data_IF_926851943943
#
_entry.id   IF_926851943943
#
_cell.length_a   1.000
_cell.length_b   1.000
_cell.length_c   1.000
_cell.angle_alpha   90.00
_cell.angle_beta   90.00
_cell.angle_gamma   90.00
#
_symmetry.space_group_name_H-M   'P 1'
#
loop_
_entity.id
_entity.type
_entity.pdbx_description
1 polymer ?
#
# COMPACT_ATOMS: atom_id res chain seq x y z
N UNK A 1 -4.23 14.11 -4.04
CA UNK A 1 -4.15 13.32 -4.00
C UNK A 1 -2.60 13.18 -2.92
N UNK A 2 -2.64 12.08 -2.15
CA UNK A 2 -0.97 12.34 -1.55
C UNK A 2 -0.14 12.10 -2.02
N UNK A 3 1.42 12.14 -1.92
CA UNK A 3 2.02 11.25 -2.43
C UNK A 3 2.24 9.60 -2.65
N UNK A 4 2.84 9.10 -3.89
CA UNK A 4 2.59 8.01 -4.51
C UNK A 4 3.40 6.94 -3.42
N UNK A 5 2.99 5.96 -2.98
CA UNK A 5 3.48 4.69 -2.37
C UNK A 5 3.40 3.65 -3.38
N UNK A 6 4.53 3.80 -3.83
CA UNK A 6 4.80 2.18 -5.05
C UNK A 6 4.93 1.19 -3.96
N UNK A 7 3.61 -0.41 -4.24
CA UNK A 7 4.33 -1.67 -3.55
C UNK A 7 4.36 -2.68 -4.40
N UNK A 8 5.29 -3.69 -4.30
CA UNK A 8 5.52 -4.67 -4.78
C UNK A 8 4.42 -5.88 -4.25
N UNK A 9 3.92 -6.38 -5.38
CA UNK A 9 2.98 -8.15 -5.19
C UNK A 9 3.40 -8.82 -5.83
N UNK A 10 2.20 -9.87 -5.88
CA UNK A 10 2.64 -11.44 -6.51
C UNK A 10 2.61 -10.96 -8.03
N UNK A 11 3.94 -12.09 -8.56
CA UNK A 11 4.38 -11.53 -10.33
C UNK A 11 2.98 -12.09 -10.63
N UNK A 12 2.21 -11.53 -11.74
CA UNK A 12 1.25 -12.03 -12.60
C UNK A 12 2.30 -12.29 -13.92
N UNK A 13 2.19 -13.70 -14.16
CA UNK A 13 2.87 -14.13 -15.60
C UNK A 13 4.58 -14.24 -15.27
N UNK A 14 5.26 -14.64 -14.38
CA UNK A 14 6.19 -14.31 -14.29
C UNK A 14 7.06 -12.92 -14.42
N UNK A 15 5.68 -11.88 -14.37
CA UNK A 15 6.37 -10.40 -14.29
C UNK A 15 5.80 -9.69 -13.39
N UNK A 16 7.04 -8.96 -12.72
CA UNK A 16 7.07 -8.24 -11.07
C UNK A 16 5.67 -7.02 -11.73
N UNK A 17 4.79 -7.27 -10.55
CA UNK A 17 3.49 -6.21 -10.26
C UNK A 17 4.46 -5.55 -9.64
N UNK A 18 4.01 -3.65 -9.45
CA UNK A 18 3.76 -2.40 -8.52
C UNK A 18 2.51 -2.02 -9.06
N UNK A 19 1.76 -2.00 -7.80
CA UNK A 19 0.76 -1.32 -7.05
C UNK A 19 1.68 0.72 -7.02
N UNK A 20 0.62 1.10 -7.77
CA UNK A 20 0.91 2.76 -7.56
C UNK A 20 -0.24 3.34 -6.61
N UNK A 21 -0.25 3.19 -5.40
CA UNK A 21 -1.20 3.89 -4.35
C UNK A 21 -1.29 5.29 -4.15
N UNK A 22 -2.18 5.87 -4.21
CA UNK A 22 -2.02 7.64 -4.01
C UNK A 22 -3.76 7.59 -3.30
N UNK A 23 -3.67 8.14 -2.51
CA UNK A 23 -4.92 8.37 -1.12
C UNK A 23 -5.74 9.68 -1.55
N UNK A 24 -6.78 9.69 -1.46
CA UNK A 24 -7.47 10.91 -1.75
C UNK A 24 -7.67 11.72 -0.35
N UNK A 25 -7.36 12.69 -0.60
CA UNK A 25 -7.70 13.58 0.48
C UNK A 25 -9.13 14.65 0.39
N UNK A 26 -9.37 14.26 1.68
CA UNK A 26 -10.85 15.26 1.90
C UNK A 26 -10.48 16.39 2.63
N UNK A 27 -11.75 17.24 2.09
CA UNK A 27 -11.74 18.69 3.23
C UNK A 27 -13.02 18.30 3.87
N UNK A 28 -12.90 18.56 5.04
CA UNK A 28 -14.04 18.86 6.12
C UNK A 28 -14.36 20.09 6.10
N UNK A 29 -15.80 20.37 5.90
CA UNK A 29 -16.39 21.73 5.83
C UNK A 29 -16.62 22.09 7.55
N UNK A 30 -16.60 21.50 8.44
CA UNK A 30 -16.78 22.02 9.95
C UNK A 30 -15.57 22.25 10.52
N UNK A 31 -14.67 21.35 10.02
CA UNK A 31 -13.37 21.68 10.69
C UNK A 31 -12.73 22.57 10.16
N UNK A 32 -12.73 22.40 8.75
CA UNK A 32 -11.87 23.23 7.65
C UNK A 32 -10.67 23.09 7.53
N UNK A 33 -10.55 21.57 8.02
CA UNK A 33 -9.12 20.32 8.04
C UNK A 33 -9.28 19.97 6.63
N UNK A 34 -7.96 19.79 5.89
CA UNK A 34 -7.77 18.26 4.97
C UNK A 34 -7.16 16.99 5.99
N UNK A 35 -8.00 15.99 5.53
CA UNK A 35 -7.41 14.83 6.16
C UNK A 35 -7.56 13.61 4.90
N UNK A 36 -7.10 12.23 5.31
CA UNK A 36 -7.00 11.37 4.44
C UNK A 36 -7.29 10.39 5.27
N UNK A 37 -7.73 8.98 5.00
CA UNK A 37 -7.08 7.83 5.63
C UNK A 37 -6.22 7.14 5.23
N UNK A 38 -5.73 6.60 6.51
CA UNK A 38 -4.30 5.93 6.56
C UNK A 38 -4.57 4.47 6.56
N UNK A 39 -4.14 3.87 5.32
CA UNK A 39 -3.48 2.62 5.22
C UNK A 39 -2.03 1.61 5.37
N UNK A 40 -1.89 1.57 6.85
CA UNK A 40 -0.46 1.46 7.47
C UNK A 40 -0.33 0.22 6.91
N UNK A 41 -0.85 -1.03 7.15
CA UNK A 41 -1.26 -2.20 6.93
C UNK A 41 -0.92 -2.57 5.06
N UNK A 42 -0.70 -1.75 4.13
CA UNK A 42 -0.41 -1.83 2.55
C UNK A 42 1.01 -2.71 2.28
N UNK A 43 1.54 -3.07 3.56
CA UNK A 43 3.37 -3.56 3.17
C UNK A 43 2.92 -4.52 4.73
N UNK A 44 3.96 -5.35 4.48
CA UNK A 44 4.82 -6.01 5.40
C UNK A 44 5.64 -5.17 6.37
N UNK A 45 5.93 -5.42 7.70
CA UNK A 45 6.84 -4.31 8.19
C UNK A 45 8.33 -4.33 8.08
N UNK A 46 9.38 -3.16 7.63
CA UNK A 46 10.02 -2.91 7.06
C UNK A 46 10.61 -3.85 5.27
N UNK A 47 9.23 -3.54 4.66
CA UNK A 47 9.48 -4.11 2.78
C UNK A 47 8.79 -3.39 2.68
N UNK A 48 8.93 -3.37 1.44
CA UNK A 48 7.55 -3.01 0.09
C UNK A 48 6.56 -4.26 -0.56
N UNK A 49 6.59 -5.37 0.24
CA UNK A 49 5.80 -6.28 -0.11
C UNK A 49 4.28 -5.96 0.51
N UNK A 50 3.52 -6.87 0.06
CA UNK A 50 1.90 -6.76 0.74
C UNK A 50 2.15 -8.01 1.70
N UNK A 51 1.56 -7.69 2.73
CA UNK A 51 1.97 -8.37 3.80
C UNK A 51 1.31 -10.07 3.70
N UNK A 52 0.80 -10.43 2.37
CA UNK A 52 0.04 -11.71 1.98
C UNK A 52 1.17 -12.40 1.11
N UNK A 53 2.63 -11.77 0.19
CA UNK A 53 3.42 -11.75 -0.46
C UNK A 53 4.64 -12.04 0.55
N UNK A 54 4.50 -11.79 1.52
CA UNK A 54 5.65 -11.80 2.66
C UNK A 54 5.42 -13.37 3.22
N UNK A 55 3.60 -13.49 3.62
CA UNK A 55 3.59 -14.56 4.70
C UNK A 55 3.83 -15.35 3.41
N UNK A 56 3.44 -15.86 2.47
CA UNK A 56 3.80 -16.69 1.41
C UNK A 56 5.06 -16.86 1.03
N UNK A 57 6.32 -16.35 0.92
CA UNK A 57 7.44 -16.33 1.19
C UNK A 57 8.09 -17.19 2.14
N UNK A 58 7.14 -17.05 3.44
CA UNK A 58 7.65 -17.24 4.99
C UNK A 58 6.88 -18.89 5.13
N UNK A 59 6.25 -19.31 4.26
CA UNK A 59 5.81 -20.07 4.42
C UNK A 59 6.29 -21.87 4.06
N UNK A 60 7.46 -21.01 2.98
CA UNK A 60 8.14 -21.91 2.29
C UNK A 60 9.02 -22.58 3.02
N UNK A 61 9.51 -21.95 3.89
CA UNK A 61 10.61 -22.38 5.12
C UNK A 61 10.32 -23.40 6.48
#
# INVERSE_FOLDING_TARGET
FTDEKVIQDFPLRGKPVYLHVRRRRWYDKATGETFSYTYDDLTAEGTKLTPEFVAFLKEED
#
